data_IF_538459620018
#
_entry.id   IF_538459620018
#
_cell.length_a   1.000
_cell.length_b   1.000
_cell.length_c   1.000
_cell.angle_alpha   90.00
_cell.angle_beta   90.00
_cell.angle_gamma   90.00
#
_symmetry.space_group_name_H-M   'P 1'
#
loop_
_entity.id
_entity.type
_entity.pdbx_description
1 polymer ?
#
# COMPACT_ATOMS: atom_id res chain seq x y z
N UNK A 1 -53.72 -10.67 -39.94
CA UNK A 1 -52.71 -12.79 -39.87
C UNK A 1 -51.34 -12.27 -40.67
N UNK A 2 -50.40 -11.27 -40.39
CA UNK A 2 -49.12 -11.59 -40.80
C UNK A 2 -47.98 -11.27 -39.99
N UNK A 3 -48.14 -11.83 -38.61
CA UNK A 3 -47.36 -11.27 -37.46
C UNK A 3 -46.53 -12.59 -36.92
N UNK A 4 -47.41 -13.57 -36.49
CA UNK A 4 -46.99 -14.93 -35.74
C UNK A 4 -46.54 -15.62 -36.54
N UNK A 5 -45.71 -15.84 -37.32
CA UNK A 5 -45.36 -17.26 -38.10
C UNK A 5 -43.55 -16.95 -38.70
N UNK A 6 -43.06 -16.25 -37.65
CA UNK A 6 -41.63 -15.58 -38.25
C UNK A 6 -40.31 -16.22 -36.92
N UNK A 7 -41.02 -16.55 -35.91
CA UNK A 7 -40.08 -17.08 -34.56
C UNK A 7 -40.42 -18.89 -34.57
N UNK A 8 -40.92 -19.32 -34.97
CA UNK A 8 -40.63 -20.84 -34.67
C UNK A 8 -40.09 -21.59 -35.89
N UNK A 9 -39.23 -20.82 -36.88
CA UNK A 9 -37.63 -21.55 -37.53
C UNK A 9 -36.42 -21.03 -37.32
N UNK A 10 -35.87 -20.62 -35.90
CA UNK A 10 -34.76 -20.06 -35.42
C UNK A 10 -34.36 -21.23 -34.11
N UNK A 11 -35.60 -21.81 -33.69
CA UNK A 11 -35.13 -22.88 -32.88
C UNK A 11 -34.46 -24.18 -33.52
N UNK A 12 -35.28 -24.82 -34.79
CA UNK A 12 -35.06 -25.95 -35.08
C UNK A 12 -33.47 -26.24 -36.35
N UNK A 13 -32.87 -25.03 -35.87
CA UNK A 13 -31.81 -24.95 -36.49
C UNK A 13 -29.97 -25.15 -35.45
N UNK A 14 -29.96 -25.10 -34.42
CA UNK A 14 -29.49 -24.54 -33.04
C UNK A 14 -29.27 -26.00 -32.65
N UNK A 15 -29.75 -27.41 -32.60
CA UNK A 15 -30.43 -28.47 -31.98
C UNK A 15 -29.38 -29.83 -32.95
N UNK A 16 -28.72 -29.10 -33.96
CA UNK A 16 -28.00 -29.95 -35.05
C UNK A 16 -27.05 -30.05 -35.27
N UNK A 17 -25.96 -29.41 -34.48
CA UNK A 17 -24.67 -28.58 -34.49
C UNK A 17 -23.77 -29.38 -33.29
N UNK A 18 -24.44 -30.52 -32.27
CA UNK A 18 -24.24 -30.72 -31.34
C UNK A 18 -24.00 -32.79 -30.90
N UNK A 19 -23.06 -32.63 -32.01
CA UNK A 19 -23.08 -34.56 -32.48
C UNK A 19 -21.79 -34.68 -33.40
N UNK A 20 -20.22 -34.17 -33.01
CA UNK A 20 -18.83 -34.48 -33.85
C UNK A 20 -18.19 -34.45 -32.55
N UNK A 21 -17.67 -35.89 -32.00
CA UNK A 21 -16.52 -35.89 -31.10
C UNK A 21 -15.25 -35.69 -31.84
N UNK A 22 -14.16 -35.07 -31.16
CA UNK A 22 -13.00 -34.58 -31.37
C UNK A 22 -11.78 -36.09 -31.87
N UNK A 23 -11.15 -35.88 -32.72
CA UNK A 23 -10.28 -37.01 -32.70
C UNK A 23 -9.18 -36.78 -32.20
N UNK A 24 -8.79 -38.71 -31.36
CA UNK A 24 -7.94 -38.25 -30.44
C UNK A 24 -6.07 -38.42 -31.19
N UNK A 25 -5.75 -37.14 -30.41
CA UNK A 25 -4.45 -37.22 -30.91
C UNK A 25 -3.60 -38.05 -30.02
N UNK A 26 -2.62 -38.41 -30.76
CA UNK A 26 -1.18 -39.24 -30.11
C UNK A 26 -0.26 -38.30 -29.68
N UNK A 27 -0.24 -38.58 -28.26
CA UNK A 27 0.85 -37.59 -28.17
C UNK A 27 2.04 -38.30 -27.26
N UNK A 28 3.00 -38.33 -28.33
CA UNK A 28 4.18 -39.34 -27.38
C UNK A 28 5.04 -38.86 -26.59
N UNK A 29 5.88 -39.17 -25.47
CA UNK A 29 6.36 -38.51 -24.72
C UNK A 29 7.26 -37.50 -24.92
N UNK A 30 7.25 -36.51 -24.58
CA UNK A 30 8.29 -35.28 -24.21
C UNK A 30 9.16 -35.55 -23.06
N UNK A 31 10.75 -36.14 -23.16
CA UNK A 31 11.63 -35.91 -22.23
C UNK A 31 11.49 -34.27 -21.83
N UNK A 32 11.80 -34.06 -20.41
CA UNK A 32 12.07 -32.81 -19.98
C UNK A 32 13.57 -32.49 -20.13
N UNK A 33 13.53 -31.12 -20.18
CA UNK A 33 14.97 -30.66 -20.46
C UNK A 33 16.00 -30.42 -19.04
N UNK A 34 17.25 -30.62 -18.85
CA UNK A 34 18.31 -30.83 -17.72
C UNK A 34 18.50 -29.49 -17.86
N UNK A 35 18.22 -29.05 -16.27
CA UNK A 35 18.60 -27.77 -15.85
C UNK A 35 20.05 -27.66 -15.39
N UNK A 36 20.74 -26.30 -15.65
CA UNK A 36 22.14 -26.34 -15.14
C UNK A 36 22.02 -26.06 -13.98
N UNK A 37 23.15 -27.23 -13.35
CA UNK A 37 23.67 -26.72 -11.96
C UNK A 37 24.36 -25.56 -12.28
N UNK A 38 24.01 -24.51 -11.41
CA UNK A 38 25.02 -23.69 -10.37
C UNK A 38 25.67 -23.77 -9.12
N UNK A 39 26.59 -24.48 -9.33
CA UNK A 39 27.20 -24.39 -8.15
C UNK A 39 27.82 -23.18 -7.61
N UNK A 40 27.71 -22.44 -6.42
CA UNK A 40 27.88 -21.55 -5.24
C UNK A 40 29.00 -22.58 -3.98
N UNK A 41 30.57 -22.48 -4.71
CA UNK A 41 31.45 -22.45 -4.10
C UNK A 41 31.64 -22.01 -2.43
N UNK A 42 31.72 -22.99 -1.35
CA UNK A 42 31.39 -22.80 -0.05
C UNK A 42 33.44 -22.46 0.53
N UNK A 43 33.87 -21.44 1.29
CA UNK A 43 34.95 -21.40 1.57
C UNK A 43 35.03 -22.35 2.90
N UNK A 44 36.02 -23.18 2.83
CA UNK A 44 35.85 -23.93 3.70
C UNK A 44 37.58 -23.43 4.61
N UNK A 45 37.64 -24.46 5.53
CA UNK A 45 39.02 -24.09 6.56
C UNK A 45 38.72 -23.68 8.00
N UNK A 46 38.20 -24.24 9.07
CA UNK A 46 38.24 -24.65 10.09
C UNK A 46 39.66 -23.38 10.87
N UNK A 47 38.88 -23.16 12.60
CA UNK A 47 39.66 -23.34 13.66
C UNK A 47 38.71 -23.71 14.76
N UNK A 48 39.32 -25.11 15.15
CA UNK A 48 38.22 -25.25 16.36
C UNK A 48 39.27 -24.96 17.90
N UNK A 49 38.06 -23.89 18.06
CA UNK A 49 38.15 -23.85 19.82
C UNK A 49 37.09 -24.49 20.26
N UNK A 50 37.29 -25.67 21.41
CA UNK A 50 35.48 -26.62 22.43
C UNK A 50 35.04 -25.10 23.06
N UNK A 51 34.30 -24.99 23.26
CA UNK A 51 33.29 -24.80 24.03
C UNK A 51 31.88 -25.05 24.36
N UNK A 52 31.79 -26.03 25.24
CA UNK A 52 30.28 -26.75 25.56
C UNK A 52 28.75 -26.21 25.10
N UNK A 53 28.04 -27.28 24.64
CA UNK A 53 27.12 -26.91 23.31
C UNK A 53 25.76 -26.28 24.41
N UNK A 54 25.43 -25.40 23.79
CA UNK A 54 24.40 -24.49 24.27
C UNK A 54 23.24 -24.64 23.01
N UNK A 55 22.07 -25.14 23.64
CA UNK A 55 21.12 -25.40 22.64
C UNK A 55 20.55 -23.73 21.66
N UNK A 56 19.98 -24.99 19.94
CA UNK A 56 20.18 -23.71 19.31
C UNK A 56 18.54 -22.86 19.19
N UNK A 57 18.07 -22.48 20.10
CA UNK A 57 16.99 -21.87 20.85
C UNK A 57 17.12 -20.48 20.84
N UNK A 58 18.13 -19.60 21.10
CA UNK A 58 18.55 -18.58 21.79
C UNK A 58 18.70 -17.49 21.07
N UNK A 59 18.49 -17.64 19.68
CA UNK A 59 18.93 -16.70 18.39
C UNK A 59 17.16 -15.83 18.49
N UNK A 60 16.62 -16.00 19.29
CA UNK A 60 15.45 -14.57 19.32
C UNK A 60 15.88 -13.39 20.48
N UNK A 61 16.57 -12.68 20.13
CA UNK A 61 16.54 -11.27 21.01
C UNK A 61 15.39 -11.25 21.35
N UNK A 62 14.89 -11.42 22.92
CA UNK A 62 13.54 -11.40 23.86
C UNK A 62 13.20 -10.28 23.74
N UNK A 63 13.59 -9.10 23.74
CA UNK A 63 12.90 -7.79 23.11
C UNK A 63 11.72 -8.30 22.10
N UNK A 64 12.29 -8.27 21.04
CA UNK A 64 11.02 -8.56 19.47
C UNK A 64 9.76 -9.48 20.28
N UNK A 65 9.50 -10.48 20.56
CA UNK A 65 8.72 -11.05 20.90
C UNK A 65 8.03 -10.56 22.36
N UNK A 66 8.36 -10.19 23.24
CA UNK A 66 7.86 -9.48 24.23
C UNK A 66 7.57 -8.15 23.57
N UNK A 67 7.83 -7.23 23.19
CA UNK A 67 7.27 -6.23 22.04
C UNK A 67 5.79 -6.12 21.29
N UNK A 68 6.14 -7.63 20.26
CA UNK A 68 4.70 -8.14 19.91
C UNK A 68 3.55 -8.73 20.69
N UNK A 69 3.92 -9.13 21.69
CA UNK A 69 3.05 -9.29 23.13
C UNK A 69 2.47 -8.46 23.51
N UNK A 70 3.46 -7.06 23.78
CA UNK A 70 2.92 -6.14 24.08
C UNK A 70 2.22 -5.24 23.16
N UNK A 71 2.23 -5.18 22.06
CA UNK A 71 1.38 -4.52 20.40
C UNK A 71 -0.02 -5.35 20.68
N UNK A 72 -0.23 -6.60 20.94
CA UNK A 72 -1.04 -7.70 21.14
C UNK A 72 -2.20 -6.94 21.94
N UNK A 73 -1.72 -6.62 23.16
CA UNK A 73 -2.12 -6.62 24.35
C UNK A 73 -2.63 -5.27 24.17
N UNK A 74 -1.76 -4.22 23.62
CA UNK A 74 -2.04 -2.48 23.82
C UNK A 74 -3.59 -2.36 22.77
N UNK A 75 -4.10 -3.33 22.17
CA UNK A 75 -5.26 -2.54 21.80
C UNK A 75 -6.26 -3.66 21.66
N UNK A 76 -7.82 -3.11 20.40
CA UNK A 76 -8.66 -4.66 20.16
C UNK A 76 -7.96 -5.85 20.13
N UNK A 77 -8.53 -6.76 20.94
CA UNK A 77 -7.92 -8.19 20.39
C UNK A 77 -9.19 -8.74 19.79
N UNK A 78 -8.90 -9.55 18.78
CA UNK A 78 -9.53 -10.94 17.73
C UNK A 78 -9.03 -12.45 18.01
N UNK A 79 -10.52 -13.18 18.26
CA UNK A 79 -9.39 -14.61 18.11
C UNK A 79 -10.44 -15.01 17.23
N UNK A 80 -9.65 -16.11 16.89
CA UNK A 80 -9.49 -16.70 15.38
C UNK A 80 -11.34 -17.68 15.41
N UNK A 81 -11.74 -17.60 16.22
CA UNK A 81 -13.42 -18.21 16.34
C UNK A 81 -14.11 -17.53 15.84
N UNK A 82 -13.85 -15.80 16.23
CA UNK A 82 -14.72 -14.97 15.99
C UNK A 82 -14.65 -14.74 14.54
N UNK A 83 -14.01 -14.73 13.34
CA UNK A 83 -13.23 -15.14 11.97
C UNK A 83 -14.51 -15.82 11.17
N UNK A 84 -15.10 -15.82 10.13
CA UNK A 84 -15.28 -16.63 9.63
C UNK A 84 -15.00 -16.51 8.04
N UNK A 85 -14.34 -17.04 7.21
CA UNK A 85 -13.58 -16.58 5.74
C UNK A 85 -14.69 -16.57 4.66
N UNK A 86 -14.54 -15.86 3.85
CA UNK A 86 -15.58 -15.83 2.89
C UNK A 86 -14.78 -16.35 1.80
N UNK A 87 -13.46 -15.56 1.16
CA UNK A 87 -12.64 -15.45 0.22
C UNK A 87 -11.61 -14.81 0.68
N UNK A 88 -10.35 -15.29 -0.09
CA UNK A 88 -9.26 -14.66 -0.32
C UNK A 88 -9.53 -13.34 -0.84
N UNK A 89 -8.71 -12.00 -0.95
CA UNK A 89 -9.06 -11.15 -1.83
C UNK A 89 -7.54 -10.24 -2.13
N UNK A 90 -6.67 -10.74 -1.64
CA UNK A 90 -5.23 -10.61 -1.37
C UNK A 90 -4.09 -11.02 -1.07
N UNK A 91 -3.14 -11.59 -2.17
CA UNK A 91 -1.91 -12.40 -1.88
C UNK A 91 -0.42 -11.36 -2.36
N UNK A 92 0.56 -11.73 -1.42
CA UNK A 92 1.47 -10.85 -1.27
C UNK A 92 2.85 -11.37 -0.52
N UNK A 93 4.22 -11.18 -0.65
CA UNK A 93 5.47 -11.50 0.00
C UNK A 93 5.31 -11.32 1.40
N UNK A 94 4.19 -10.81 2.30
CA UNK A 94 4.41 -10.90 3.54
C UNK A 94 2.80 -11.65 4.00
N UNK A 95 2.04 -12.33 3.24
CA UNK A 95 0.94 -12.77 3.84
C UNK A 95 -0.20 -12.83 2.65
N UNK A 96 -0.99 -13.58 3.43
CA UNK A 96 -2.89 -13.01 2.54
C UNK A 96 -3.68 -12.10 3.15
N UNK A 97 -4.49 -11.60 2.25
CA UNK A 97 -5.85 -10.46 2.91
C UNK A 97 -7.07 -11.81 2.32
N UNK A 98 -7.79 -12.33 3.29
CA UNK A 98 -9.10 -12.75 3.23
C UNK A 98 -10.02 -11.86 3.54
N UNK A 99 -11.21 -11.84 3.08
CA UNK A 99 -12.62 -10.75 3.18
C UNK A 99 -13.05 -12.01 4.09
N UNK A 100 -13.62 -11.44 5.60
CA UNK A 100 -13.94 -12.78 6.55
C UNK A 100 -15.32 -12.42 7.02
N UNK A 101 -16.50 -12.50 7.61
CA UNK A 101 -17.11 -12.21 8.90
C UNK A 101 -16.56 -11.75 10.10
N UNK A 102 -17.03 -10.99 10.99
CA UNK A 102 -16.52 -10.99 12.26
C UNK A 102 -17.58 -11.05 13.14
N UNK A 103 -17.59 -11.76 14.06
CA UNK A 103 -18.64 -11.61 14.95
C UNK A 103 -17.79 -11.17 16.41
N UNK A 104 -18.29 -10.48 16.99
CA UNK A 104 -17.65 -9.33 18.05
C UNK A 104 -18.08 -10.41 19.08
N UNK A 105 -18.95 -10.61 19.52
CA UNK A 105 -19.77 -11.16 20.20
C UNK A 105 -21.50 -11.22 20.09
N UNK A 106 -21.76 -12.04 21.61
CA UNK A 106 -23.39 -11.64 21.59
C UNK A 106 -23.74 -10.59 22.11
N UNK A 107 -25.33 -10.26 20.78
CA UNK A 107 -25.80 -8.83 21.02
C UNK A 107 -25.21 -7.87 19.99
N UNK A 108 -24.03 -8.39 19.62
CA UNK A 108 -23.22 -7.43 18.68
C UNK A 108 -23.35 -7.87 16.96
N UNK A 109 -23.63 -6.57 15.93
CA UNK A 109 -23.73 -7.01 14.90
C UNK A 109 -22.49 -8.14 14.05
N UNK A 110 -22.87 -8.93 13.12
CA UNK A 110 -21.68 -9.17 12.53
C UNK A 110 -21.26 -7.94 11.42
N UNK A 111 -20.13 -7.80 11.13
CA UNK A 111 -19.69 -6.75 9.97
C UNK A 111 -18.48 -7.71 8.96
N UNK A 112 -18.46 -6.91 7.93
CA UNK A 112 -17.46 -7.81 7.28
C UNK A 112 -16.01 -6.86 7.28
N UNK A 113 -15.02 -7.68 7.81
CA UNK A 113 -13.15 -7.05 7.90
C UNK A 113 -12.30 -7.90 6.62
N UNK A 114 -11.43 -6.78 6.70
CA UNK A 114 -10.26 -7.82 5.82
C UNK A 114 -9.57 -8.48 7.22
N UNK A 115 -8.84 -9.75 6.84
CA UNK A 115 -8.08 -10.36 7.96
C UNK A 115 -6.50 -10.62 6.83
N UNK A 116 -5.91 -9.92 7.59
CA UNK A 116 -4.25 -10.00 6.80
C UNK A 116 -3.38 -11.05 7.58
N UNK A 117 -3.28 -12.16 7.31
CA UNK A 117 -2.51 -13.87 7.93
C UNK A 117 -0.70 -13.06 7.49
N UNK A 118 -0.04 -13.05 8.68
CA UNK A 118 1.35 -13.41 8.14
C UNK A 118 1.64 -14.78 7.28
N UNK A 119 2.67 -14.78 7.07
CA UNK A 119 3.58 -15.72 6.55
C UNK A 119 4.32 -16.18 7.53
N UNK A 120 4.65 -17.67 8.36
CA UNK A 120 5.42 -17.78 9.83
C UNK A 120 5.53 -19.31 9.22
N UNK A 121 7.13 -19.64 9.39
CA UNK A 121 7.15 -20.68 9.99
C UNK A 121 6.40 -21.04 11.26
N UNK A 122 6.85 -22.36 11.50
CA UNK A 122 6.15 -22.81 13.19
C UNK A 122 7.31 -22.67 13.91
N UNK A 123 8.16 -22.06 13.36
CA UNK A 123 9.26 -20.86 14.42
C UNK A 123 9.58 -20.10 13.52
N UNK A 124 8.58 -18.92 13.89
CA UNK A 124 8.83 -17.76 13.35
C UNK A 124 10.34 -17.26 13.69
N UNK A 125 10.99 -16.83 12.23
CA UNK A 125 12.55 -15.65 12.17
C UNK A 125 12.04 -14.06 13.22
N UNK A 126 13.20 -13.84 13.69
CA UNK A 126 13.19 -12.73 14.35
C UNK A 126 13.24 -11.01 13.04
N UNK A 127 13.65 -11.84 11.79
CA UNK A 127 13.09 -10.65 11.00
C UNK A 127 11.71 -10.55 10.65
N UNK A 128 11.15 -11.68 10.37
CA UNK A 128 9.73 -11.48 10.25
C UNK A 128 8.68 -11.13 10.97
N UNK A 129 8.97 -11.12 12.79
CA UNK A 129 8.31 -10.78 13.69
C UNK A 129 8.60 -9.39 13.91
N UNK A 130 10.27 -9.03 13.87
CA UNK A 130 10.28 -7.39 13.51
C UNK A 130 9.62 -6.59 12.58
N UNK A 131 9.60 -7.33 11.27
CA UNK A 131 8.53 -6.46 10.15
C UNK A 131 7.51 -6.32 10.75
N UNK A 132 6.46 -7.47 11.32
CA UNK A 132 5.27 -7.46 11.67
C UNK A 132 5.07 -6.43 12.97
N UNK A 133 5.70 -6.23 14.23
CA UNK A 133 5.47 -5.94 14.66
C UNK A 133 5.83 -4.11 14.69
N UNK A 134 6.74 -3.35 13.63
CA UNK A 134 6.76 -2.35 12.57
C UNK A 134 5.43 -2.26 12.09
N UNK A 135 4.98 -2.84 11.37
CA UNK A 135 3.83 -2.72 10.82
C UNK A 135 2.39 -2.43 11.64
N UNK A 136 2.15 -2.78 12.67
CA UNK A 136 1.10 -3.20 13.68
C UNK A 136 1.45 -1.72 14.46
N UNK A 137 2.57 -1.48 15.06
CA UNK A 137 3.17 -0.18 15.19
C UNK A 137 2.84 1.00 14.56
N UNK A 138 3.26 1.01 13.13
CA UNK A 138 2.99 1.76 12.54
C UNK A 138 1.02 2.30 12.06
N UNK A 139 0.55 0.92 11.80
CA UNK A 139 -0.87 1.50 11.73
C UNK A 139 -1.25 1.70 12.88
N UNK A 140 -1.16 1.10 14.62
CA UNK A 140 -1.93 1.66 15.30
C UNK A 140 -1.50 3.31 15.60
N UNK A 141 0.00 3.84 15.17
CA UNK A 141 0.01 4.96 16.01
C UNK A 141 -0.56 6.23 14.34
N UNK A 142 -0.91 5.80 13.16
CA UNK A 142 -1.51 6.12 12.35
C UNK A 142 -2.91 6.56 12.70
N UNK A 143 -3.95 5.48 13.49
CA UNK A 143 -5.07 5.52 13.55
C UNK A 143 -5.38 7.18 14.21
N UNK A 144 -7.02 7.57 14.03
CA UNK A 144 -7.53 8.75 14.29
C UNK A 144 -7.59 9.73 13.26
N UNK A 145 -7.72 9.51 12.02
CA UNK A 145 -7.98 10.24 11.06
C UNK A 145 -9.07 9.12 10.00
N UNK A 146 -10.42 9.90 9.42
CA UNK A 146 -11.12 8.79 8.28
C UNK A 146 -10.08 8.23 7.11
N UNK A 147 -9.16 8.98 6.59
CA UNK A 147 -8.55 8.22 5.64
C UNK A 147 -7.59 7.26 5.97
N UNK A 148 -7.53 6.77 6.87
CA UNK A 148 -6.36 5.81 7.59
C UNK A 148 -7.61 4.59 7.98
N UNK A 149 -7.11 3.05 7.36
CA UNK A 149 -7.63 2.27 7.29
C UNK A 149 -8.17 2.04 8.75
N UNK A 150 -9.20 1.59 9.07
CA UNK A 150 -9.57 1.11 10.58
C UNK A 150 -8.91 -0.36 11.19
N UNK A 151 -8.38 -0.19 12.24
CA UNK A 151 -7.97 -1.47 12.78
C UNK A 151 -8.89 -2.01 13.88
N UNK A 152 -9.28 -3.01 13.06
CA UNK A 152 -10.53 -3.39 13.95
C UNK A 152 -10.26 -4.94 15.44
N UNK A 153 -8.53 -5.35 15.10
CA UNK A 153 -7.91 -5.58 16.06
C UNK A 153 -6.59 -6.31 15.69
N UNK A 154 -6.36 -7.22 16.87
CA UNK A 154 -5.16 -7.99 16.36
C UNK A 154 -5.44 -9.52 16.91
N UNK A 155 -4.95 -10.48 16.25
CA UNK A 155 -4.79 -11.72 16.86
C UNK A 155 -4.06 -12.59 16.65
N UNK A 156 -3.40 -13.99 17.35
CA UNK A 156 -2.69 -14.40 17.84
C UNK A 156 -2.98 -15.72 18.17
N UNK A 157 -3.44 -17.01 17.44
CA UNK A 157 -3.69 -18.26 18.23
C UNK A 157 -3.04 -18.88 19.38
N UNK A 158 -1.75 -18.95 18.89
CA UNK A 158 -0.60 -19.25 19.68
C UNK A 158 0.25 -18.01 20.27
N UNK A 159 -0.08 -17.50 21.47
CA UNK A 159 0.99 -16.00 21.59
C UNK A 159 2.24 -16.58 22.62
N UNK A 160 3.18 -17.83 22.42
CA UNK A 160 3.91 -18.37 23.10
C UNK A 160 4.75 -18.66 21.94
N UNK A 161 4.11 -19.18 20.78
CA UNK A 161 4.86 -19.50 19.32
C UNK A 161 5.20 -18.47 18.33
N UNK A 162 4.11 -17.39 18.47
CA UNK A 162 4.09 -16.43 17.55
C UNK A 162 3.62 -16.64 16.10
N UNK A 163 3.44 -18.02 16.09
CA UNK A 163 3.30 -18.18 14.33
C UNK A 163 1.87 -18.17 13.63
N UNK A 164 0.86 -17.84 14.05
CA UNK A 164 -0.48 -17.15 13.95
C UNK A 164 -1.02 -16.51 13.94
N UNK A 165 -0.38 -15.17 13.34
CA UNK A 165 -0.48 -13.68 13.82
C UNK A 165 -1.05 -13.29 12.70
N UNK A 166 -2.53 -12.39 12.98
CA UNK A 166 -3.05 -11.91 11.98
C UNK A 166 -3.57 -10.55 12.59
N UNK A 167 -4.21 -9.84 11.54
CA UNK A 167 -4.49 -8.12 11.80
C UNK A 167 -5.97 -8.21 11.29
N UNK A 168 -6.90 -7.68 11.81
CA UNK A 168 -8.06 -7.32 11.46
C UNK A 168 -8.31 -6.14 10.52
N UNK A 169 -9.42 -5.95 9.69
CA UNK A 169 -9.27 -4.01 9.09
C UNK A 169 -10.56 -4.16 8.61
N UNK A 170 -11.11 -2.93 8.80
CA UNK A 170 -11.81 -2.88 8.12
C UNK A 170 -12.14 -2.71 6.04
N UNK A 171 -13.09 -3.54 6.03
CA UNK A 171 -13.36 -3.79 4.42
C UNK A 171 -13.56 -3.04 3.49
N UNK A 172 -12.43 -2.79 2.73
CA UNK A 172 -13.29 -1.57 2.01
C UNK A 172 -13.76 -2.24 0.71
N UNK A 173 -14.44 -2.47 0.20
CA UNK A 173 -15.39 -2.79 -1.19
C UNK A 173 -15.39 -2.01 -2.43
N UNK A 174 -14.72 -0.68 -1.95
CA UNK A 174 -14.22 -0.04 -3.39
C UNK A 174 -13.33 -0.67 -4.38
N UNK A 175 -12.23 -1.29 -3.15
CA UNK A 175 -11.20 -1.88 -4.16
C UNK A 175 -10.10 -0.96 -4.38
N UNK A 176 -8.78 -1.39 -4.97
CA UNK A 176 -7.93 0.10 -5.49
C UNK A 176 -8.22 0.94 -6.30
N UNK A 177 -7.72 2.00 -6.00
CA UNK A 177 -7.26 3.26 -7.34
C UNK A 177 -7.38 2.64 -8.31
N UNK A 178 -5.59 1.84 -8.34
CA UNK A 178 -5.05 1.26 -9.15
C UNK A 178 -6.33 0.65 -9.99
N UNK A 179 -6.80 -0.63 -9.15
CA UNK A 179 -7.91 -1.07 -10.35
C UNK A 179 -9.24 -0.46 -10.64
N UNK A 180 -9.57 0.64 -10.01
CA UNK A 180 -10.33 1.54 -10.59
C UNK A 180 -10.30 2.24 -12.04
N UNK A 181 -8.77 2.55 -12.03
CA UNK A 181 -8.09 3.14 -13.15
C UNK A 181 -8.59 1.99 -14.36
N UNK A 182 -7.37 1.23 -14.33
CA UNK A 182 -7.55 -0.09 -15.17
C UNK A 182 -9.02 -0.32 -16.01
N UNK A 183 -9.74 -0.39 -14.97
CA UNK A 183 -11.46 -1.17 -15.26
C UNK A 183 -11.53 0.05 -16.10
N UNK A 184 -11.39 1.54 -15.87
CA UNK A 184 -11.75 2.37 -16.45
C UNK A 184 -11.38 2.54 -17.79
N UNK A 185 -10.05 2.55 -18.04
CA UNK A 185 -9.47 2.49 -18.86
C UNK A 185 -10.11 0.95 -20.19
N UNK A 186 -10.22 -0.03 -19.24
CA UNK A 186 -11.20 -1.08 -20.62
C UNK A 186 -12.32 -0.65 -20.99
N UNK A 187 -12.90 0.42 -20.02
CA UNK A 187 -14.43 0.67 -21.06
C UNK A 187 -14.18 2.10 -21.34
N UNK A 188 -14.45 1.93 -22.59
CA UNK A 188 -14.40 3.21 -23.62
C UNK A 188 -15.32 3.91 -23.28
N UNK A 189 -16.71 3.50 -23.11
CA UNK A 189 -18.14 4.18 -22.42
C UNK A 189 -17.95 4.92 -20.72
N UNK A 190 -17.17 4.13 -20.17
CA UNK A 190 -17.03 4.57 -18.41
C UNK A 190 -16.58 6.02 -18.78
N UNK A 191 -17.30 7.23 -18.55
CA UNK A 191 -16.68 8.76 -17.86
C UNK A 191 -15.41 8.35 -16.97
N UNK A 192 -14.34 8.53 -17.29
CA UNK A 192 -13.06 8.11 -16.64
C UNK A 192 -13.05 8.90 -15.25
N UNK A 193 -12.14 8.27 -14.59
CA UNK A 193 -11.64 9.44 -13.60
C UNK A 193 -11.10 10.38 -13.93
N UNK A 194 -11.78 11.94 -13.04
CA UNK A 194 -12.10 13.44 -13.50
C UNK A 194 -10.81 13.75 -13.09
N UNK A 195 -9.96 15.00 -13.54
CA UNK A 195 -8.82 15.12 -12.63
C UNK A 195 -9.49 15.95 -11.35
N UNK A 196 -10.50 16.47 -11.13
CA UNK A 196 -11.19 16.76 -10.43
C UNK A 196 -11.19 15.78 -9.42
N UNK A 197 -11.84 14.25 -9.29
CA UNK A 197 -11.51 12.94 -8.75
C UNK A 197 -10.14 13.03 -7.91
N UNK A 198 -8.83 12.74 -9.31
CA UNK A 198 -7.87 12.62 -8.61
C UNK A 198 -7.59 13.80 -7.80
N UNK A 199 -7.20 14.96 -8.15
CA UNK A 199 -7.05 16.18 -6.80
C UNK A 199 -7.77 16.17 -5.41
N UNK A 200 -9.25 15.86 -5.45
CA UNK A 200 -9.83 15.02 -4.48
C UNK A 200 -9.30 13.64 -3.47
N UNK A 201 -8.92 12.98 -4.15
CA UNK A 201 -8.19 11.68 -3.67
C UNK A 201 -6.82 11.98 -3.38
N UNK A 202 -5.89 12.83 -4.03
CA UNK A 202 -4.87 13.38 -3.71
C UNK A 202 -4.87 14.37 -2.45
N UNK A 203 -6.02 15.11 -1.59
CA UNK A 203 -5.97 16.11 -0.91
C UNK A 203 -6.56 14.83 0.16
N UNK A 204 -7.11 13.77 0.18
CA UNK A 204 -6.98 13.17 1.61
C UNK A 204 -5.78 12.06 1.79
N UNK A 205 -4.97 11.52 0.92
CA UNK A 205 -4.17 11.05 1.40
C UNK A 205 -2.78 12.25 1.86
N UNK A 206 -2.95 13.50 1.04
CA UNK A 206 -1.72 14.28 1.92
C UNK A 206 -2.34 14.42 2.88
N UNK A 207 -3.65 14.52 3.44
CA UNK A 207 -4.24 14.82 5.33
C UNK A 207 -3.97 13.45 5.89
N UNK A 208 -3.83 12.31 5.19
CA UNK A 208 -3.40 11.22 5.74
C UNK A 208 -1.33 11.57 6.03
N UNK A 209 -0.74 11.19 5.28
CA UNK A 209 0.62 12.38 5.20
C UNK A 209 0.83 12.79 6.30
N UNK A 210 0.07 13.62 6.30
CA UNK A 210 0.54 14.97 7.35
C UNK A 210 0.41 14.45 8.51
N UNK A 211 -0.99 13.93 8.73
CA UNK A 211 -1.19 13.51 10.13
C UNK A 211 -0.21 12.29 10.69
N UNK A 212 0.63 11.38 9.74
CA UNK A 212 2.19 10.82 10.29
C UNK A 212 2.53 10.91 10.31
N UNK A 213 3.14 12.22 9.91
CA UNK A 213 4.35 12.85 9.90
C UNK A 213 4.53 14.27 10.99
N UNK A 214 3.08 14.05 11.40
CA UNK A 214 3.21 15.22 12.82
C UNK A 214 2.96 14.00 14.32
N UNK A 215 3.12 12.82 14.20
CA UNK A 215 3.13 11.84 15.19
C UNK A 215 4.76 11.92 15.78
N UNK A 216 5.15 11.60 16.97
CA UNK A 216 6.11 11.57 17.64
C UNK A 216 6.15 10.22 18.29
N UNK A 217 7.20 9.16 17.76
CA UNK A 217 8.06 9.78 16.87
C UNK A 217 7.08 9.77 15.45
N UNK A 218 7.40 10.66 14.31
CA UNK A 218 6.81 10.45 13.18
C UNK A 218 7.07 9.02 12.50
N UNK A 219 5.71 9.19 11.39
CA UNK A 219 5.71 7.69 11.38
C UNK A 219 5.62 8.42 9.62
N UNK A 220 6.87 7.86 8.88
CA UNK A 220 6.73 7.39 7.03
C UNK A 220 6.19 6.30 6.56
N UNK A 221 5.56 6.72 5.58
CA UNK A 221 4.61 5.53 4.99
C UNK A 221 5.56 4.54 4.17
N UNK A 222 6.19 5.71 3.59
CA UNK A 222 7.54 4.64 2.21
C UNK A 222 7.60 4.09 1.67
N UNK A 223 5.83 3.40 1.24
CA UNK A 223 5.01 2.92 -0.04
C UNK A 223 3.48 3.50 -0.13
N UNK A 224 3.24 4.96 -0.59
CA UNK A 224 2.51 5.58 -1.43
C UNK A 224 2.45 5.08 -2.70
N UNK A 225 1.43 4.43 -2.90
CA UNK A 225 1.18 3.96 -4.38
C UNK A 225 -0.25 4.13 -4.75
N UNK A 226 -0.67 3.41 -6.06
CA UNK A 226 -2.24 3.46 -5.82
C UNK A 226 -2.87 2.30 -5.90
N UNK A 227 -1.90 1.06 -5.51
CA UNK A 227 -2.19 -0.04 -5.18
C UNK A 227 -2.80 -0.29 -3.40
N UNK A 228 -1.93 0.76 -2.56
CA UNK A 228 -2.20 1.12 -1.46
C UNK A 228 -3.36 1.84 -1.40
N UNK A 229 -3.95 2.11 -2.33
CA UNK A 229 -5.18 3.01 -1.72
C UNK A 229 -6.51 3.02 -2.14
N UNK A 230 -7.25 2.20 -1.06
CA UNK A 230 -8.26 1.84 -1.42
C UNK A 230 -9.48 3.03 -1.43
N UNK A 231 -10.46 2.22 -1.73
CA UNK A 231 -12.25 3.09 -1.99
C UNK A 231 -13.36 2.57 -1.02
N UNK A 232 -13.51 3.39 0.01
CA UNK A 232 -14.80 3.32 0.78
C UNK A 232 -16.01 3.38 -0.09
N UNK A 233 -16.80 2.70 0.52
CA UNK A 233 -18.06 2.47 0.02
C UNK A 233 -18.87 4.52 0.68
N UNK A 234 -18.49 4.62 1.06
CA UNK A 234 -18.86 6.37 1.30
C UNK A 234 -18.71 7.29 0.50
N UNK A 235 -19.19 7.94 -0.16
CA UNK A 235 -19.00 9.52 -1.06
C UNK A 235 -18.86 10.41 -0.12
N UNK A 236 -18.44 11.24 0.19
CA UNK A 236 -17.51 12.49 0.67
C UNK A 236 -17.50 13.88 -0.24
N UNK A 237 -17.80 14.76 0.25
CA UNK A 237 -18.08 15.87 0.11
C UNK A 237 -16.33 17.04 -0.25
N UNK A 238 -15.57 16.93 -1.12
CA UNK A 238 -14.38 17.98 -0.76
C UNK A 238 -14.68 19.51 -0.65
N UNK A 239 -13.53 19.64 -0.31
CA UNK A 239 -13.32 21.25 -0.25
C UNK A 239 -13.67 22.19 -1.46
N UNK A 240 -13.85 21.40 -2.22
CA UNK A 240 -14.02 22.41 -3.65
C UNK A 240 -14.98 21.59 -4.68
N UNK A 241 -16.35 21.06 -3.66
CA UNK A 241 -17.52 20.80 -3.96
C UNK A 241 -17.72 19.69 -4.69
N UNK A 242 -16.71 18.71 -4.64
CA UNK A 242 -16.61 17.99 -5.73
C UNK A 242 -16.91 16.47 -4.50
N UNK A 243 -17.93 15.84 -5.41
CA UNK A 243 -18.21 14.36 -4.60
C UNK A 243 -17.97 13.53 -4.94
N UNK A 244 -17.03 12.40 -4.49
CA UNK A 244 -16.52 11.46 -4.65
C UNK A 244 -15.82 10.41 -3.97
N UNK A 245 -15.66 9.04 -4.10
CA UNK A 245 -15.54 8.55 -2.78
C UNK A 245 -14.11 8.36 -1.92
N UNK A 246 -14.29 8.38 -0.54
CA UNK A 246 -13.50 8.17 0.17
C UNK A 246 -12.62 7.17 -0.02
N UNK A 247 -10.84 7.91 0.04
CA UNK A 247 -10.27 7.02 0.04
C UNK A 247 -8.59 6.89 1.10
N UNK A 248 -8.77 5.44 1.47
CA UNK A 248 -7.75 5.14 2.52
C UNK A 248 -6.64 4.68 2.64
N UNK A 249 -5.66 4.74 3.01
CA UNK A 249 -3.97 4.61 2.72
C UNK A 249 -4.01 3.14 3.68
N UNK A 250 -3.52 2.39 2.96
CA UNK A 250 -3.14 0.87 3.68
C UNK A 250 -1.93 0.55 3.60
N UNK A 251 -1.29 -0.83 4.17
CA UNK A 251 0.04 -1.55 4.17
C UNK A 251 1.58 -0.65 4.62
N UNK A 252 1.03 -0.54 5.47
CA UNK A 252 2.40 0.30 6.49
C UNK A 252 3.46 -0.76 6.95
N UNK A 253 3.71 -1.87 5.75
CA UNK A 253 4.68 -3.06 6.22
C UNK A 253 6.20 -2.26 5.68
N UNK A 254 6.21 -0.86 4.93
CA UNK A 254 7.24 -0.49 5.14
C UNK A 254 7.34 0.70 5.87
N UNK A 255 6.49 0.99 6.52
CA UNK A 255 6.80 2.36 7.77
C UNK A 255 7.89 2.11 8.36
N UNK A 256 8.38 3.35 8.74
CA UNK A 256 9.37 3.71 9.79
C UNK A 256 8.81 4.79 10.39
N UNK A 257 9.57 4.79 11.94
CA UNK A 257 9.62 5.63 12.94
C UNK A 257 10.56 6.17 12.80
N UNK A 258 10.61 8.12 12.93
CA UNK A 258 11.80 8.29 12.95
C UNK A 258 11.66 9.52 14.20
N UNK A 259 12.57 10.00 15.24
CA UNK A 259 12.33 10.72 16.20
C UNK A 259 12.20 11.92 15.63
N UNK A 260 11.36 13.04 15.96
CA UNK A 260 11.27 14.40 15.47
C UNK A 260 12.29 14.82 15.80
N UNK A 261 13.06 15.16 14.41
CA UNK A 261 14.42 16.18 14.28
C UNK A 261 13.53 17.50 14.09
N UNK A 262 13.86 18.46 15.43
CA UNK A 262 13.75 19.94 15.32
C UNK A 262 14.75 19.93 14.34
N UNK A 263 13.72 20.56 13.06
CA UNK A 263 14.95 21.09 12.19
C UNK A 263 15.40 22.39 12.86
N UNK A 264 16.74 22.41 13.24
CA UNK A 264 17.59 23.72 13.90
C UNK A 264 16.65 24.67 13.23
N UNK A 265 16.26 25.71 13.80
CA UNK A 265 15.65 27.20 13.46
C UNK A 265 16.69 27.81 12.51
N UNK A 266 16.07 27.96 11.20
CA UNK A 266 16.93 28.72 10.16
C UNK A 266 17.35 29.95 10.61
N UNK A 267 18.01 30.39 10.08
CA UNK A 267 19.47 31.25 10.79
C UNK A 267 18.83 32.61 11.22
N UNK A 268 18.61 32.55 12.57
CA UNK A 268 18.48 34.24 13.50
C UNK A 268 18.45 35.38 12.28
N UNK A 269 18.20 35.94 11.95
CA UNK A 269 18.48 37.74 11.50
C UNK A 269 18.85 38.18 12.44
N UNK A 270 20.25 38.20 12.40
CA UNK A 270 20.93 38.83 13.34
C UNK A 270 21.11 40.85 13.13
N UNK A 271 20.32 41.19 13.89
CA UNK A 271 19.99 42.64 13.22
C UNK A 271 21.45 43.42 14.16
N UNK A 272 22.45 43.13 13.94
CA UNK A 272 23.58 43.88 14.37
C UNK A 272 24.84 43.74 13.14
N UNK A 273 24.68 44.41 12.09
CA UNK A 273 25.43 45.18 11.80
C UNK A 273 25.89 46.41 10.56
N UNK A 274 25.99 47.24 11.28
CA UNK A 274 25.92 48.80 11.44
C UNK A 274 27.50 49.34 11.68
N UNK A 275 28.12 50.32 10.79
CA UNK A 275 28.62 50.47 9.78
C UNK A 275 30.35 50.30 9.35
N UNK A 276 31.21 49.92 8.74
CA UNK A 276 32.25 50.88 8.54
C UNK A 276 32.30 51.05 6.96
N UNK A 277 32.44 52.25 6.36
CA UNK A 277 33.42 53.17 6.49
C UNK A 277 33.60 53.22 5.11
N UNK A 278 34.11 54.55 4.65
CA UNK A 278 34.64 55.09 3.23
C UNK A 278 35.50 54.53 2.98
N UNK A 279 36.03 54.48 1.68
CA UNK A 279 37.08 55.23 1.01
C UNK A 279 36.99 54.64 -0.47
N UNK A 280 36.56 55.16 -1.10
CA UNK A 280 36.67 55.42 -2.89
C UNK A 280 38.42 55.48 -2.54
N UNK A 281 38.95 54.85 -4.51
CA UNK A 281 39.17 55.90 -5.07
C UNK A 281 38.97 55.78 -6.86
N UNK A 282 39.30 57.13 -7.18
CA UNK A 282 38.88 57.07 -8.68
C UNK A 282 40.00 56.64 -9.53
N UNK A 283 39.47 56.18 -10.76
CA UNK A 283 39.45 56.59 -12.09
C UNK A 283 39.46 56.02 -13.07
N UNK A 284 38.34 56.72 -14.41
CA UNK A 284 37.72 56.99 -15.74
C UNK A 284 38.58 55.57 -16.69
N UNK A 285 37.83 55.11 -17.52
CA UNK A 285 37.97 55.07 -18.43
C UNK A 285 36.56 54.30 -19.88
N UNK A 286 36.36 55.13 -20.39
CA UNK A 286 35.21 54.49 -20.95
C UNK A 286 35.78 53.40 -22.39
N UNK A 287 35.01 52.26 -22.25
CA UNK A 287 34.66 51.74 -23.91
C UNK A 287 34.06 50.25 -24.01
N UNK A 288 33.15 50.30 -24.99
CA UNK A 288 32.15 49.72 -25.63
C UNK A 288 32.14 48.32 -25.54
N UNK A 289 31.72 47.46 -25.44
CA UNK A 289 31.23 46.46 -26.23
C UNK A 289 30.15 45.47 -25.75
N UNK A 290 29.33 45.25 -26.64
CA UNK A 290 27.87 44.12 -26.36
C UNK A 290 28.29 42.70 -26.14
N UNK A 291 27.17 42.01 -25.33
CA UNK A 291 26.70 41.17 -25.57
C UNK A 291 25.29 40.74 -24.91
N UNK A 292 24.12 41.47 -25.38
CA UNK A 292 23.10 40.83 -24.15
C UNK A 292 21.96 40.44 -25.87
N UNK A 293 21.92 38.38 -25.95
CA UNK A 293 21.31 38.47 -26.83
C UNK A 293 19.36 38.15 -26.56
N UNK A 294 18.66 38.74 -27.08
CA UNK A 294 17.06 38.66 -26.66
C UNK A 294 16.46 37.18 -27.00
N UNK A 295 15.27 36.94 -25.59
CA UNK A 295 14.33 35.79 -25.51
C UNK A 295 13.42 35.98 -27.17
N UNK A 296 12.94 34.92 -27.77
CA UNK A 296 11.84 35.44 -29.18
C UNK A 296 10.27 35.44 -28.25
N UNK A 297 9.80 36.39 -29.16
CA UNK A 297 8.61 35.80 -28.39
C UNK A 297 7.84 35.14 -29.61
N UNK A 298 7.01 34.70 -29.38
CA UNK A 298 5.94 34.22 -30.84
C UNK A 298 4.17 34.01 -29.79
N UNK A 299 3.28 35.14 -30.31
CA UNK A 299 2.20 35.57 -29.56
C UNK A 299 1.30 34.13 -29.81
N UNK A 300 0.28 33.91 -28.91
CA UNK A 300 -0.79 34.48 -28.58
C UNK A 300 -1.26 35.21 -29.73
N UNK A 301 -2.69 34.19 -30.43
CA UNK A 301 -3.58 34.61 -31.04
C UNK A 301 -4.30 33.45 -30.73
N UNK A 302 -5.33 33.87 -30.49
CA UNK A 302 -6.59 33.06 -30.35
C UNK A 302 -7.96 33.48 -29.19
N UNK A 303 -7.90 34.73 -28.76
CA UNK A 303 -9.40 34.66 -28.33
C UNK A 303 -9.93 36.12 -28.94
N UNK A 304 -11.55 36.37 -29.11
CA UNK A 304 -12.06 36.96 -29.50
C UNK A 304 -12.10 37.45 -31.20
N UNK A 305 -12.78 36.65 -31.80
CA UNK A 305 -14.07 36.67 -32.79
C UNK A 305 -15.53 36.37 -32.79
N UNK A 306 -16.27 36.44 -32.86
CA UNK A 306 -17.76 36.08 -33.15
C UNK A 306 -18.65 35.85 -31.80
#
# INVERSE_FOLDING_TARGET
AQVTARVDRLATHRAAMAATSPPQQHTMPVRPPLEPSVSFSAPGGAGRIGSKGVPMASYANPGVRSRLQALLRAGPRVHSGQLTTIRTIGKGGFGEVDLCWYAPGPGQPRRKVAVKHFYLDKVPTLGSLRLIARELEALKQAQGIDSVVELVGVGCDNEEAMDSLFVVLEYLPGGSLKKLMTDKMADWNARGTTTADAVAWGVQIAAVLSHLHQKNPQVIHRDVKLDNMLLSDKKVNTAGGVQTYGVKLIDYGLARTLPLVALPDGPEDDPKSSPIGASLPHDISTSSSNLVAPVPPSLAKLVNSG
#
